data_IF_400200728412
#
_entry.id   IF_400200728412
#
_cell.length_a   1.000
_cell.length_b   1.000
_cell.length_c   1.000
_cell.angle_alpha   90.00
_cell.angle_beta   90.00
_cell.angle_gamma   90.00
#
_symmetry.space_group_name_H-M   'P 1'
#
loop_
_entity.id
_entity.type
_entity.pdbx_description
1 polymer ?
#
# COMPACT_ATOMS: atom_id res chain seq x y z
N UNK A 1 -12.00 59.68 -45.56
CA UNK A 1 -12.70 57.91 -45.43
C UNK A 1 -12.17 57.28 -45.48
N UNK A 2 -11.58 56.71 -46.78
CA UNK A 2 -11.29 55.18 -47.02
C UNK A 2 -9.90 55.11 -46.82
N UNK A 3 -9.51 56.04 -46.45
CA UNK A 3 -7.41 56.08 -45.82
C UNK A 3 -7.83 56.29 -44.55
N UNK A 4 -8.41 56.75 -44.06
CA UNK A 4 -8.61 56.13 -42.46
C UNK A 4 -8.55 54.62 -42.20
N UNK A 5 -9.92 54.61 -42.95
CA UNK A 5 -10.01 52.72 -42.37
C UNK A 5 -9.17 51.80 -43.18
N UNK A 6 -8.74 51.80 -44.02
CA UNK A 6 -7.17 50.93 -44.35
C UNK A 6 -6.25 51.08 -43.02
N UNK A 7 -6.40 52.44 -42.51
CA UNK A 7 -5.01 52.49 -41.34
C UNK A 7 -5.41 51.95 -40.80
N UNK A 8 -6.80 52.10 -40.29
CA UNK A 8 -7.65 51.26 -38.90
C UNK A 8 -7.32 49.77 -39.29
N UNK A 9 -7.21 49.53 -40.42
CA UNK A 9 -7.39 48.15 -40.76
C UNK A 9 -6.27 47.33 -40.77
N UNK A 10 -5.38 48.18 -40.93
CA UNK A 10 -3.57 47.35 -41.21
C UNK A 10 -3.20 48.12 -39.76
N UNK A 11 -3.20 48.22 -39.42
CA UNK A 11 -3.24 48.96 -37.15
C UNK A 11 -3.87 47.61 -37.03
N UNK A 12 -5.10 46.94 -37.03
CA UNK A 12 -5.11 45.56 -36.37
C UNK A 12 -4.94 44.77 -36.62
N UNK A 13 -4.48 44.80 -38.02
CA UNK A 13 -3.92 42.97 -38.44
C UNK A 13 -2.51 43.44 -38.17
N UNK A 14 -2.08 44.33 -37.85
CA UNK A 14 -0.40 44.35 -36.86
C UNK A 14 -0.69 43.78 -35.68
N UNK A 15 -1.32 43.75 -34.92
CA UNK A 15 -1.60 43.21 -33.57
C UNK A 15 -2.41 41.68 -33.35
N UNK A 16 -2.49 41.47 -34.23
CA UNK A 16 -3.29 39.77 -34.04
C UNK A 16 -2.02 39.10 -34.33
N UNK A 17 -1.21 39.11 -34.45
CA UNK A 17 -0.08 38.27 -35.16
C UNK A 17 1.28 38.35 -33.53
N UNK A 18 1.07 39.28 -32.49
CA UNK A 18 1.42 38.20 -31.13
C UNK A 18 0.51 36.93 -31.06
N UNK A 19 0.94 35.99 -31.36
CA UNK A 19 0.22 34.70 -30.87
C UNK A 19 1.31 34.58 -29.30
N UNK A 20 0.26 34.54 -28.20
CA UNK A 20 0.85 33.86 -27.27
C UNK A 20 1.64 32.78 -27.50
N UNK A 21 2.80 32.69 -27.15
CA UNK A 21 3.77 31.47 -27.20
C UNK A 21 2.66 30.42 -26.51
N UNK A 22 2.15 29.41 -26.71
CA UNK A 22 1.33 28.31 -26.57
C UNK A 22 2.17 27.06 -26.31
N UNK A 23 3.54 27.58 -26.36
CA UNK A 23 4.07 26.40 -25.93
C UNK A 23 4.74 26.60 -24.45
N UNK A 24 4.08 27.22 -23.85
CA UNK A 24 4.47 27.30 -22.55
C UNK A 24 4.49 25.85 -21.58
N UNK A 25 5.38 24.97 -21.81
CA UNK A 25 5.27 23.97 -20.88
C UNK A 25 4.92 24.58 -19.57
N UNK A 26 3.61 24.05 -18.93
CA UNK A 26 3.39 24.44 -17.16
C UNK A 26 4.28 24.37 -16.53
N UNK A 27 4.84 25.04 -15.46
CA UNK A 27 6.00 25.26 -14.67
C UNK A 27 5.91 24.03 -14.08
N UNK A 28 5.07 23.12 -13.70
CA UNK A 28 4.73 22.06 -12.77
C UNK A 28 4.71 20.31 -13.10
N UNK A 29 4.72 20.67 -15.12
CA UNK A 29 4.79 19.93 -15.79
C UNK A 29 5.89 19.42 -15.89
N UNK A 30 6.43 17.74 -15.81
CA UNK A 30 7.71 17.20 -16.18
C UNK A 30 7.77 17.17 -17.68
N UNK A 31 8.87 17.66 -17.94
CA UNK A 31 8.82 17.38 -19.23
C UNK A 31 9.79 16.26 -20.02
N UNK A 32 8.88 15.28 -21.16
CA UNK A 32 9.35 13.71 -21.46
C UNK A 32 10.73 13.67 -21.48
N UNK A 33 11.54 14.56 -21.66
CA UNK A 33 13.33 14.47 -21.38
C UNK A 33 13.46 14.22 -19.72
N UNK A 34 12.55 14.77 -18.88
CA UNK A 34 13.04 14.52 -17.61
C UNK A 34 11.92 13.36 -17.01
N UNK A 35 11.50 12.80 -17.97
CA UNK A 35 10.38 11.86 -17.28
C UNK A 35 11.47 10.49 -17.37
N UNK A 36 12.15 10.41 -18.41
CA UNK A 36 12.93 8.86 -18.65
C UNK A 36 14.32 8.67 -17.88
N UNK A 37 14.13 9.57 -16.41
CA UNK A 37 15.77 9.32 -15.72
C UNK A 37 15.98 8.78 -14.67
N UNK A 38 16.99 8.28 -13.89
CA UNK A 38 17.05 7.44 -12.93
C UNK A 38 16.53 8.33 -11.72
N UNK A 39 16.44 9.56 -11.29
CA UNK A 39 15.86 10.06 -10.23
C UNK A 39 14.17 9.78 -10.58
N UNK A 40 13.73 10.27 -11.74
CA UNK A 40 12.31 9.74 -11.43
C UNK A 40 11.61 8.48 -11.46
N UNK A 41 12.45 7.42 -11.62
CA UNK A 41 12.12 6.27 -11.10
C UNK A 41 12.49 5.52 -9.40
N UNK A 42 13.37 6.59 -9.52
CA UNK A 42 13.02 6.44 -7.78
C UNK A 42 12.11 7.38 -6.90
N UNK A 43 11.58 8.30 -8.07
CA UNK A 43 10.64 9.14 -7.49
C UNK A 43 9.10 7.93 -7.68
N UNK A 44 9.05 7.72 -8.82
CA UNK A 44 7.95 6.77 -8.42
C UNK A 44 8.12 5.56 -7.88
N UNK A 45 8.84 5.03 -7.75
CA UNK A 45 9.31 4.12 -6.12
C UNK A 45 8.82 4.07 -5.20
N UNK A 46 9.62 5.63 -4.96
CA UNK A 46 8.87 6.01 -3.59
C UNK A 46 7.59 6.32 -3.04
N UNK A 47 7.56 6.80 -4.63
CA UNK A 47 5.34 7.11 -4.16
C UNK A 47 4.87 5.81 -3.69
N UNK A 48 5.18 4.68 -4.44
CA UNK A 48 4.46 2.88 -3.91
C UNK A 48 4.60 2.87 -2.98
N UNK A 49 6.34 3.06 -2.13
CA UNK A 49 5.78 2.54 -0.93
C UNK A 49 5.03 4.14 0.62
N UNK A 50 4.85 5.20 0.22
CA UNK A 50 3.82 5.94 0.55
C UNK A 50 2.51 5.71 0.79
N UNK A 51 2.30 4.77 -0.56
CA UNK A 51 0.78 4.24 -0.98
C UNK A 51 0.54 3.05 0.12
N UNK A 52 1.67 1.91 -0.34
CA UNK A 52 1.46 0.80 1.49
C UNK A 52 1.78 1.68 2.45
N UNK A 53 2.06 2.80 3.11
CA UNK A 53 2.18 2.99 4.02
C UNK A 53 1.15 3.41 4.34
N UNK A 54 -0.16 3.90 3.55
CA UNK A 54 -1.20 3.96 3.71
C UNK A 54 -2.05 3.43 3.74
N UNK A 55 -2.08 2.22 2.95
CA UNK A 55 -2.76 1.26 3.25
C UNK A 55 -2.33 0.10 4.50
N UNK A 56 -1.27 0.40 5.17
CA UNK A 56 -0.70 -0.42 6.52
C UNK A 56 -0.92 0.60 7.45
N UNK A 57 -1.88 1.77 7.37
CA UNK A 57 -2.36 2.70 8.55
C UNK A 57 -3.61 2.78 8.99
N UNK A 58 -4.16 3.83 9.98
CA UNK A 58 -5.64 4.25 9.83
C UNK A 58 -6.94 3.39 9.79
N UNK A 59 -7.74 3.53 9.21
CA UNK A 59 -8.60 2.67 8.83
C UNK A 59 -8.21 0.95 8.94
N UNK A 60 -7.43 0.76 7.70
CA UNK A 60 -7.06 -0.27 7.02
C UNK A 60 -6.00 -1.07 8.26
N UNK A 61 -5.87 -0.43 9.31
CA UNK A 61 -5.21 -1.94 10.55
C UNK A 61 -6.34 -1.91 11.53
N UNK A 62 -7.19 -1.22 11.58
CA UNK A 62 -8.58 -0.79 12.52
C UNK A 62 -9.83 -1.60 12.14
N UNK A 63 -9.94 -1.35 11.24
CA UNK A 63 -11.35 -1.99 10.57
C UNK A 63 -11.57 -3.61 10.73
N UNK A 64 -10.47 -4.45 10.27
CA UNK A 64 -10.55 -5.82 10.60
C UNK A 64 -10.76 -6.11 11.85
N UNK A 65 -10.02 -5.25 13.11
CA UNK A 65 -9.86 -5.72 14.67
C UNK A 65 -11.59 -5.78 15.11
N UNK A 66 -12.61 -4.75 14.48
CA UNK A 66 -14.11 -4.76 14.37
C UNK A 66 -14.42 -5.96 14.05
N UNK A 67 -14.22 -6.43 12.80
CA UNK A 67 -14.80 -7.53 11.97
C UNK A 67 -14.84 -8.89 13.53
N UNK A 68 -13.61 -9.01 13.97
CA UNK A 68 -13.16 -10.21 15.30
C UNK A 68 -13.44 -9.72 16.57
N UNK A 69 -14.47 -9.04 16.62
CA UNK A 69 -14.37 -8.25 18.46
C UNK A 69 -13.26 -8.08 19.09
N UNK A 70 -12.20 -7.58 18.72
CA UNK A 70 -11.05 -7.16 19.54
C UNK A 70 -11.28 -5.75 19.43
N UNK A 71 -11.57 -5.06 18.88
CA UNK A 71 -12.65 -3.65 18.86
C UNK A 71 -13.69 -3.71 19.31
N UNK A 72 -13.99 -2.49 19.96
CA UNK A 72 -15.86 -2.98 19.95
C UNK A 72 -15.96 -0.90 19.43
N UNK A 73 -16.90 -0.97 19.04
CA UNK A 73 -17.45 0.83 19.07
C UNK A 73 -18.00 0.99 20.27
N UNK A 74 -17.76 2.49 20.44
CA UNK A 74 -18.26 3.33 21.50
C UNK A 74 -19.17 4.00 21.05
N UNK A 75 -20.12 4.54 22.25
CA UNK A 75 -21.64 5.14 22.13
C UNK A 75 -21.06 6.87 21.38
N UNK A 76 -19.68 7.16 21.98
CA UNK A 76 -19.16 8.30 21.35
C UNK A 76 -19.09 8.99 20.38
N UNK A 77 -18.22 7.63 19.59
CA UNK A 77 -17.91 7.39 18.08
C UNK A 77 -18.40 8.02 16.97
N UNK A 78 -19.58 9.08 17.57
CA UNK A 78 -20.77 9.21 16.24
C UNK A 78 -21.51 8.18 15.55
N UNK A 79 -21.05 6.68 15.67
CA UNK A 79 -21.57 6.16 14.76
C UNK A 79 -20.45 5.40 13.99
N UNK A 80 -18.98 5.94 13.90
CA UNK A 80 -18.22 5.50 13.08
C UNK A 80 -17.53 3.85 13.43
N UNK A 81 -17.40 2.78 12.57
CA UNK A 81 -17.39 1.52 12.79
C UNK A 81 -18.61 0.70 12.65
N UNK A 82 -19.69 1.50 13.16
CA UNK A 82 -20.73 0.42 13.64
C UNK A 82 -21.35 -0.36 12.50
N UNK A 83 -21.34 -0.26 11.83
CA UNK A 83 -21.70 -1.20 10.52
C UNK A 83 -20.48 -2.43 10.54
N UNK A 84 -19.54 -2.31 10.42
CA UNK A 84 -18.09 -2.57 10.84
C UNK A 84 -18.53 -3.94 11.45
N UNK A 85 -18.70 -3.28 12.79
CA UNK A 85 -18.59 -4.03 14.03
C UNK A 85 -19.49 -4.73 14.14
N UNK A 86 -21.17 -4.84 13.10
CA UNK A 86 -22.63 -5.21 13.57
C UNK A 86 -22.28 -6.10 12.39
N UNK A 87 -21.88 -6.39 11.52
CA UNK A 87 -21.65 -7.22 10.47
C UNK A 87 -22.93 -6.55 9.24
N UNK A 88 -23.09 -5.37 9.57
CA UNK A 88 -23.87 -4.83 8.42
C UNK A 88 -23.46 -3.64 7.01
N UNK A 89 -22.66 -4.57 6.54
CA UNK A 89 -21.78 -4.40 5.46
C UNK A 89 -22.90 -4.41 3.94
N UNK A 90 -22.56 -2.83 4.18
CA UNK A 90 -23.51 -2.33 2.83
C UNK A 90 -22.79 -2.18 1.22
N UNK A 91 -22.37 -2.14 0.19
CA UNK A 91 -21.60 -1.93 -1.16
C UNK A 91 -21.64 -0.01 -1.27
N UNK A 92 -22.22 0.79 -0.46
CA UNK A 92 -22.56 2.14 -0.50
C UNK A 92 -21.70 2.64 0.87
N UNK A 93 -21.07 1.73 1.89
CA UNK A 93 -20.56 2.08 2.99
C UNK A 93 -19.28 2.82 2.41
N UNK A 94 -18.98 3.26 3.43
CA UNK A 94 -18.06 4.86 3.77
C UNK A 94 -16.78 3.56 3.01
N UNK A 95 -15.91 3.13 4.53
CA UNK A 95 -15.10 2.41 4.59
C UNK A 95 -14.96 1.16 3.63
N UNK A 96 -16.20 0.31 3.01
CA UNK A 96 -16.43 -0.43 2.26
C UNK A 96 -15.12 0.15 0.89
N UNK A 97 -15.95 1.22 0.63
CA UNK A 97 -15.84 1.90 -1.36
C UNK A 97 -14.54 2.85 -0.65
N UNK A 98 -14.33 2.91 0.46
CA UNK A 98 -12.32 3.42 0.50
C UNK A 98 -11.46 2.66 0.29
N UNK A 99 -12.03 1.28 1.22
CA UNK A 99 -10.66 0.77 0.72
C UNK A 99 -10.84 -0.38 -0.51
N UNK A 100 -11.57 -0.09 -1.23
CA UNK A 100 -11.79 -0.84 -2.07
C UNK A 100 -11.29 -0.26 -3.25
N UNK A 101 -11.47 1.50 -2.99
CA UNK A 101 -10.71 2.77 -4.06
C UNK A 101 -9.07 3.07 -3.74
N UNK A 102 -8.93 2.45 -2.46
CA UNK A 102 -7.40 2.89 -1.97
C UNK A 102 -6.91 1.22 -2.96
N UNK A 103 -7.15 0.06 -2.19
CA UNK A 103 -6.16 -1.29 -3.01
C UNK A 103 -6.35 -1.06 -4.63
N UNK A 104 -7.32 -0.23 -5.14
CA UNK A 104 -7.26 -0.50 -6.44
C UNK A 104 -6.56 1.11 -7.77
N UNK A 105 -6.37 2.05 -6.69
CA UNK A 105 -5.75 3.29 -6.52
C UNK A 105 -4.01 2.89 -6.60
N UNK A 106 -3.71 2.26 -5.58
CA UNK A 106 -2.37 1.60 -5.37
C UNK A 106 -1.84 0.61 -7.02
N UNK A 107 -2.94 -0.20 -7.31
CA UNK A 107 -2.32 -0.82 -7.87
C UNK A 107 -2.53 -0.24 -9.09
N UNK A 108 -3.09 0.88 -9.42
CA UNK A 108 -2.93 1.79 -11.05
C UNK A 108 -1.55 2.33 -10.82
N UNK A 109 -0.95 3.31 -9.01
CA UNK A 109 0.00 3.25 -8.98
C UNK A 109 1.41 2.15 -9.11
N UNK A 110 0.96 1.20 -8.72
CA UNK A 110 2.48 0.45 -9.23
C UNK A 110 2.39 -0.32 -10.80
N UNK A 111 1.16 -0.37 -11.32
CA UNK A 111 1.00 -0.80 -13.03
C UNK A 111 1.81 0.51 -13.45
N UNK A 112 1.45 1.84 -13.59
CA UNK A 112 2.28 3.19 -13.85
C UNK A 112 3.90 2.78 -13.05
N UNK A 113 4.36 2.77 -12.09
CA UNK A 113 5.74 2.87 -12.16
C UNK A 113 6.21 1.99 -12.79
N UNK A 114 5.97 0.51 -12.89
CA UNK A 114 6.31 -0.54 -13.84
C UNK A 114 6.64 0.08 -15.28
N UNK A 115 5.45 0.58 -15.97
CA UNK A 115 5.08 0.81 -16.99
C UNK A 115 6.45 2.42 -17.44
N UNK A 116 6.51 3.22 -16.41
CA UNK A 116 7.40 4.24 -16.37
C UNK A 116 8.93 3.68 -16.49
N UNK A 117 8.98 2.46 -15.63
CA UNK A 117 10.93 1.96 -15.69
C UNK A 117 11.02 1.36 -17.14
N UNK A 118 10.03 0.51 -17.53
CA UNK A 118 10.07 -0.14 -18.76
C UNK A 118 10.30 1.06 -19.72
N UNK A 119 9.65 2.43 -19.81
CA UNK A 119 10.02 3.27 -21.08
C UNK A 119 11.12 4.12 -20.82
N UNK A 120 11.81 4.48 -19.98
CA UNK A 120 12.86 4.93 -19.23
C UNK A 120 14.05 4.22 -19.47
N UNK A 121 14.01 2.77 -19.08
CA UNK A 121 15.32 1.45 -19.43
C UNK A 121 16.14 1.81 -20.26
N UNK A 122 16.04 2.30 -21.67
CA UNK A 122 17.22 2.37 -22.66
C UNK A 122 17.40 3.96 -22.32
N UNK A 123 17.64 4.80 -21.85
CA UNK A 123 17.89 5.89 -21.44
C UNK A 123 18.68 5.62 -20.32
N UNK A 124 18.76 4.44 -19.46
CA UNK A 124 19.52 4.69 -18.45
C UNK A 124 20.80 3.77 -18.95
N UNK A 125 21.65 4.04 -17.71
CA UNK A 125 23.28 3.49 -17.83
C UNK A 125 23.08 2.30 -17.34
N UNK A 126 23.73 0.99 -17.92
CA UNK A 126 23.95 -0.05 -17.50
C UNK A 126 23.73 -0.82 -15.80
N UNK A 127 24.24 0.69 -15.10
CA UNK A 127 24.53 0.60 -13.70
C UNK A 127 22.89 0.72 -12.76
N UNK A 128 22.54 1.54 -13.45
CA UNK A 128 21.15 1.96 -13.67
C UNK A 128 19.76 1.28 -13.48
N UNK A 129 20.21 0.62 -14.91
CA UNK A 129 19.46 -0.15 -15.35
C UNK A 129 19.19 -1.39 -14.48
N UNK A 130 20.76 -2.08 -13.79
CA UNK A 130 20.54 -3.28 -12.79
C UNK A 130 19.42 -2.59 -11.51
N UNK A 131 19.39 -1.00 -11.31
CA UNK A 131 18.56 -1.22 -9.89
C UNK A 131 17.55 -0.75 -9.80
N UNK A 132 16.85 -0.52 -11.89
CA UNK A 132 15.65 -0.34 -12.00
C UNK A 132 15.22 -1.80 -11.77
N UNK A 133 15.48 -2.51 -12.41
CA UNK A 133 15.31 -4.32 -12.34
C UNK A 133 14.97 -4.54 -10.88
N UNK A 134 15.73 -3.76 -10.25
CA UNK A 134 15.46 -4.62 -8.26
C UNK A 134 14.16 -3.61 -8.13
N UNK A 135 13.90 -2.30 -8.75
CA UNK A 135 12.84 -1.70 -8.55
C UNK A 135 11.32 -2.04 -8.82
N UNK A 136 11.44 -2.51 -10.13
CA UNK A 136 10.71 -3.26 -10.84
C UNK A 136 10.10 -4.79 -10.32
N UNK A 137 11.01 -5.49 -9.82
CA UNK A 137 10.82 -6.24 -8.88
C UNK A 137 10.07 -6.13 -7.41
N UNK A 138 10.45 -5.07 -6.89
CA UNK A 138 9.54 -4.47 -5.68
C UNK A 138 8.32 -4.29 -6.07
N UNK A 139 7.82 -3.60 -7.47
CA UNK A 139 6.60 -3.54 -7.32
C UNK A 139 5.91 -4.83 -7.73
N UNK A 140 6.64 -5.71 -8.75
CA UNK A 140 6.05 -7.26 -8.43
C UNK A 140 5.47 -7.44 -7.13
N UNK A 141 6.64 -7.58 -6.15
CA UNK A 141 5.97 -7.98 -5.13
C UNK A 141 5.37 -7.14 -4.58
N UNK A 142 4.94 -5.76 -4.40
CA UNK A 142 3.70 -4.80 -4.02
C UNK A 142 2.35 -5.18 -4.30
N UNK A 143 2.48 -5.53 -5.77
CA UNK A 143 1.31 -6.00 -6.81
C UNK A 143 0.84 -6.77 -5.99
N UNK A 144 1.78 -8.17 -5.77
CA UNK A 144 0.98 -9.33 -5.13
C UNK A 144 0.94 -9.25 -3.85
N UNK A 145 1.21 -8.35 -3.28
CA UNK A 145 1.29 -8.08 -1.57
C UNK A 145 -0.03 -7.54 -1.59
N UNK A 146 -0.54 -6.27 -2.26
CA UNK A 146 -1.92 -5.44 -2.41
C UNK A 146 -3.02 -6.09 -2.64
N UNK A 147 -2.85 -7.50 -3.81
CA UNK A 147 -3.91 -7.81 -4.17
C UNK A 147 -4.51 -9.01 -3.14
N UNK A 148 -3.22 -9.86 -2.86
CA UNK A 148 -3.58 -10.37 -1.11
C UNK A 148 -3.86 -10.15 -0.11
N UNK A 149 -3.93 -8.78 0.13
CA UNK A 149 -4.76 -7.79 1.25
C UNK A 149 -6.05 -7.78 0.45
N UNK A 150 -6.15 -7.33 -0.41
CA UNK A 150 -7.24 -7.03 -0.85
C UNK A 150 -8.45 -8.20 -0.82
N UNK A 151 -7.92 -9.43 -1.33
CA UNK A 151 -8.88 -11.31 -1.35
C UNK A 151 -9.17 -10.66 -0.04
N UNK A 152 -8.25 -11.12 1.10
CA UNK A 152 -9.03 -11.53 2.55
C UNK A 152 -10.08 -10.20 2.94
N UNK A 153 -10.18 -9.31 2.28
CA UNK A 153 -11.47 -8.53 2.35
C UNK A 153 -12.84 -8.49 1.73
N UNK A 154 -12.58 -9.25 0.60
CA UNK A 154 -13.53 -9.02 -0.38
C UNK A 154 -13.68 -10.19 -1.11
N UNK A 155 -12.82 -11.16 -0.71
CA UNK A 155 -13.26 -12.56 -1.67
C UNK A 155 -13.52 -13.78 -0.04
N UNK A 156 -14.04 -14.90 -0.42
CA UNK A 156 -14.30 -15.87 0.34
C UNK A 156 -13.08 -16.37 1.26
N UNK A 157 -12.84 -16.84 2.03
CA UNK A 157 -11.98 -17.63 2.81
C UNK A 157 -11.39 -19.07 1.47
N UNK A 158 -9.98 -18.75 1.33
CA UNK A 158 -9.84 -19.65 0.50
C UNK A 158 -9.79 -21.27 0.91
N UNK A 159 -10.88 -21.76 -0.37
CA UNK A 159 -10.84 -23.36 -0.07
C UNK A 159 -10.15 -24.08 -1.37
N UNK A 160 -8.82 -24.79 -1.17
CA UNK A 160 -8.20 -25.55 -2.09
C UNK A 160 -9.36 -26.15 -2.96
N UNK A 161 -10.49 -26.90 -2.59
CA UNK A 161 -11.39 -27.83 -3.80
C UNK A 161 -12.46 -27.07 -4.15
N UNK A 162 -12.40 -25.66 -3.57
CA UNK A 162 -13.63 -24.90 -4.64
C UNK A 162 -13.16 -23.31 -5.01
N UNK A 163 -11.58 -23.35 -4.94
CA UNK A 163 -10.88 -22.10 -5.77
C UNK A 163 -11.19 -21.31 -7.20
N UNK A 164 -11.51 -22.47 -7.90
CA UNK A 164 -11.82 -22.68 -9.03
C UNK A 164 -12.85 -22.24 -9.25
N UNK A 165 -14.02 -21.91 -8.79
CA UNK A 165 -15.47 -21.35 -8.58
C UNK A 165 -15.51 -20.16 -7.70
N UNK A 166 -14.69 -20.14 -6.56
CA UNK A 166 -14.54 -18.82 -5.92
C UNK A 166 -14.10 -17.67 -6.49
N UNK A 167 -14.88 -16.27 -6.10
CA UNK A 167 -15.01 -15.37 -6.94
C UNK A 167 -13.57 -14.67 -6.19
N UNK A 168 -12.97 -14.50 -7.66
CA UNK A 168 -11.45 -13.37 -7.23
C UNK A 168 -12.04 -12.33 -7.60
N UNK A 169 -10.44 -11.25 -7.18
CA UNK A 169 -10.93 -10.02 -7.93
C UNK A 169 -10.24 -9.46 -9.07
N UNK A 170 -10.77 -8.53 -9.72
CA UNK A 170 -10.19 -7.85 -10.80
C UNK A 170 -8.28 -8.04 -10.76
N UNK A 171 -7.50 -8.42 -11.49
CA UNK A 171 -6.42 -8.10 -11.11
C UNK A 171 -5.64 -7.46 -12.44
N UNK A 172 -5.54 -5.88 -12.34
CA UNK A 172 -5.01 -5.30 -13.11
C UNK A 172 -3.11 -5.76 -13.04
N UNK A 173 -3.14 -5.86 -14.38
CA UNK A 173 -1.44 -6.37 -14.73
C UNK A 173 -1.02 -4.83 -15.51
N UNK A 174 -1.29 -4.33 -16.14
CA UNK A 174 -1.61 -3.30 -16.88
C UNK A 174 -1.37 -1.94 -16.41
N UNK A 175 -1.29 -0.40 -16.63
CA UNK A 175 -1.26 0.96 -16.42
C UNK A 175 -2.70 1.05 -17.74
N UNK A 176 -3.67 0.74 -17.43
CA UNK A 176 -4.71 0.81 -18.08
C UNK A 176 -6.56 1.59 -17.54
N UNK A 177 -5.93 2.62 -16.67
CA UNK A 177 -7.00 3.43 -16.21
C UNK A 177 -8.43 3.48 -15.95
N UNK A 178 -9.03 2.93 -17.87
CA UNK A 178 -10.04 3.34 -18.20
C UNK A 178 -10.79 1.37 -18.40
N UNK A 179 -9.79 0.72 -17.91
CA UNK A 179 -10.48 -1.10 -18.45
C UNK A 179 -11.45 -1.40 -17.26
N UNK A 180 -12.30 -1.98 -18.07
CA UNK A 180 -13.13 -2.39 -16.72
C UNK A 180 -12.85 -4.30 -16.79
N UNK A 181 -12.20 -4.44 -15.87
CA UNK A 181 -11.67 -5.78 -15.94
C UNK A 181 -12.85 -6.83 -14.77
N UNK A 182 -13.25 -7.68 -15.46
CA UNK A 182 -14.32 -8.45 -14.60
C UNK A 182 -13.44 -9.48 -13.32
N UNK A 183 -14.32 -9.61 -12.71
CA UNK A 183 -13.46 -10.59 -11.61
C UNK A 183 -13.62 -12.42 -12.21
N UNK A 184 -12.24 -12.68 -12.14
CA UNK A 184 -12.04 -14.23 -12.13
C UNK A 184 -12.38 -15.10 -10.95
N UNK A 185 -11.34 -16.47 -10.95
CA UNK A 185 -11.60 -17.20 -9.85
C UNK A 185 -10.46 -16.94 -9.12
N UNK A 186 -10.72 -17.20 -7.65
CA UNK A 186 -9.99 -17.10 -7.03
C UNK A 186 -9.00 -17.68 -6.89
N UNK A 187 -8.93 -18.92 -7.22
CA UNK A 187 -7.61 -19.66 -8.03
C UNK A 187 -6.65 -18.98 -8.74
N UNK A 188 -7.37 -17.96 -10.18
CA UNK A 188 -6.74 -17.43 -10.58
C UNK A 188 -6.25 -16.06 -10.54
N UNK A 189 -6.99 -15.83 -9.22
CA UNK A 189 -6.36 -14.35 -8.48
C UNK A 189 -4.66 -15.16 -7.80
N UNK A 190 -4.83 -15.54 -6.98
CA UNK A 190 -3.35 -16.55 -6.68
C UNK A 190 -2.04 -17.11 -7.33
N UNK A 191 -2.79 -17.58 -8.79
CA UNK A 191 -1.48 -17.42 -9.94
C UNK A 191 -1.12 -16.54 -10.68
N UNK A 192 -2.02 -15.44 -10.60
CA UNK A 192 -1.61 -14.02 -10.55
C UNK A 192 -0.27 -13.72 -9.65
N UNK A 193 -0.95 -13.67 -7.91
CA UNK A 193 0.00 -13.54 -7.06
C UNK A 193 1.11 -14.03 -7.13
N UNK A 194 1.13 -15.36 -7.60
CA UNK A 194 2.63 -16.45 -7.61
C UNK A 194 3.11 -15.86 -8.92
N UNK A 195 2.76 -15.58 -10.11
CA UNK A 195 3.42 -14.88 -10.94
C UNK A 195 4.37 -13.36 -10.61
N UNK A 196 3.55 -12.91 -10.27
CA UNK A 196 4.34 -11.56 -9.72
C UNK A 196 5.28 -12.01 -8.62
N UNK A 197 5.21 -12.63 -7.60
CA UNK A 197 5.94 -12.94 -6.29
C UNK A 197 7.69 -13.84 -7.38
N UNK A 198 7.44 -14.46 -8.35
CA UNK A 198 8.33 -15.14 -9.53
C UNK A 198 9.26 -14.11 -10.05
N UNK A 199 8.41 -12.97 -10.45
CA UNK A 199 9.21 -12.10 -11.23
C UNK A 199 9.82 -11.18 -10.08
N UNK A 200 9.36 -10.75 -9.11
CA UNK A 200 10.01 -10.16 -7.95
C UNK A 200 11.43 -10.65 -7.38
N UNK A 201 11.07 -12.30 -7.19
CA UNK A 201 12.79 -12.74 -7.34
C UNK A 201 13.43 -13.25 -7.87
N UNK A 202 13.17 -13.18 -8.76
CA UNK A 202 14.67 -12.85 -10.27
C UNK A 202 15.83 -11.59 -9.72
N UNK A 203 15.08 -10.39 -9.25
CA UNK A 203 15.47 -9.12 -9.46
C UNK A 203 15.93 -9.02 -7.51
N UNK A 204 15.41 -8.84 -6.34
CA UNK A 204 15.22 -8.61 -5.38
C UNK A 204 16.07 -10.09 -4.81
N UNK A 205 17.32 -10.17 -4.63
CA UNK A 205 18.32 -10.73 -4.51
C UNK A 205 19.21 -10.74 -2.85
N UNK A 206 18.70 -9.18 -2.66
CA UNK A 206 19.74 -9.03 -1.25
C UNK A 206 19.21 -9.38 0.13
N UNK A 207 19.58 -9.69 0.87
CA UNK A 207 19.27 -10.25 1.95
C UNK A 207 18.58 -9.21 3.34
N UNK A 208 18.16 -9.50 3.79
CA UNK A 208 17.35 -8.65 5.00
C UNK A 208 18.09 -8.61 5.69
N UNK A 209 18.50 -7.72 6.70
CA UNK A 209 19.65 -7.45 8.18
C UNK A 209 18.13 -7.00 9.20
N UNK A 210 18.19 -7.57 10.44
CA UNK A 210 17.38 -6.83 11.60
C UNK A 210 17.90 -5.24 11.97
N UNK A 211 18.69 -4.81 11.05
CA UNK A 211 19.13 -3.36 11.14
C UNK A 211 18.76 -2.50 10.09
N UNK A 212 18.02 -2.39 9.00
CA UNK A 212 17.79 -2.31 7.93
C UNK A 212 16.69 -3.03 7.11
N UNK A 213 15.98 -2.33 7.35
CA UNK A 213 14.56 -3.23 7.08
C UNK A 213 13.83 -2.30 5.73
N UNK A 214 14.29 -0.85 5.72
CA UNK A 214 13.06 -0.18 5.34
C UNK A 214 12.32 -0.24 3.64
N UNK A 215 13.61 -1.19 2.93
CA UNK A 215 13.33 -1.37 1.45
C UNK A 215 13.47 -2.94 1.44
N UNK A 216 12.22 -3.70 0.44
CA UNK A 216 11.80 -4.77 0.34
C UNK A 216 13.37 -6.04 0.22
N UNK A 217 13.45 -6.71 0.74
CA UNK A 217 14.91 -7.75 0.72
C UNK A 217 14.02 -9.33 0.20
N UNK A 218 15.23 -10.04 0.02
CA UNK A 218 14.51 -11.52 -0.31
C UNK A 218 13.79 -12.23 0.77
N UNK A 219 14.50 -11.56 2.31
CA UNK A 219 13.24 -12.13 2.93
C UNK A 219 12.06 -11.98 3.75
N UNK A 220 11.98 -10.26 3.07
CA UNK A 220 10.51 -10.13 3.21
C UNK A 220 10.09 -10.56 2.44
N UNK A 221 10.27 -11.16 1.27
CA UNK A 221 9.50 -12.16 -0.21
C UNK A 221 8.88 -13.32 0.57
N UNK A 222 10.13 -13.99 1.65
CA UNK A 222 10.25 -15.30 2.15
C UNK A 222 9.02 -15.29 3.24
N UNK A 223 9.15 -14.68 3.90
CA UNK A 223 8.24 -14.01 4.75
C UNK A 223 6.81 -14.10 4.50
N UNK A 224 6.37 -13.09 3.59
CA UNK A 224 5.35 -13.10 2.86
C UNK A 224 4.90 -14.63 2.22
N UNK A 225 6.07 -15.40 1.50
CA UNK A 225 5.79 -16.81 1.03
C UNK A 225 5.33 -17.45 2.14
N UNK A 226 5.37 -17.52 3.24
CA UNK A 226 5.51 -18.10 4.48
C UNK A 226 3.61 -17.83 5.12
N UNK A 227 3.14 -16.95 4.70
CA UNK A 227 1.96 -16.04 5.20
C UNK A 227 1.36 -16.73 3.62
N UNK A 228 1.57 -16.02 2.68
CA UNK A 228 0.50 -16.77 1.63
C UNK A 228 0.67 -18.21 1.55
N UNK A 229 0.95 -19.45 1.72
CA UNK A 229 1.64 -20.44 1.86
C UNK A 229 0.23 -20.69 2.96
N UNK A 230 0.50 -20.51 4.13
CA UNK A 230 -0.42 -20.90 5.39
C UNK A 230 -2.19 -20.41 4.74
N UNK A 231 -2.37 -19.39 4.46
CA UNK A 231 -3.65 -19.09 3.85
C UNK A 231 -3.66 -19.97 2.79
N UNK A 232 -3.39 -20.52 1.82
CA UNK A 232 -3.49 -21.40 0.84
C UNK A 232 -3.22 -22.65 1.39
N UNK A 233 -3.43 -23.23 2.47
CA UNK A 233 -3.27 -24.22 3.17
C UNK A 233 -2.05 -25.24 2.88
N UNK A 234 -1.23 -24.77 2.39
CA UNK A 234 0.16 -25.27 1.91
C UNK A 234 1.21 -25.12 2.95
N UNK A 235 0.66 -26.36 4.30
CA UNK A 235 1.45 -26.63 5.57
C UNK A 235 2.80 -26.67 5.60
N UNK A 236 3.41 -27.45 4.32
CA UNK A 236 4.92 -27.80 4.34
C UNK A 236 5.50 -27.07 3.91
N UNK A 237 5.16 -26.23 3.20
CA UNK A 237 5.76 -25.11 1.94
C UNK A 237 5.71 -24.28 3.24
N UNK A 238 4.67 -23.64 3.96
CA UNK A 238 4.57 -22.32 4.85
C UNK A 238 5.31 -22.35 5.84
N UNK A 239 5.87 -23.71 6.32
CA UNK A 239 6.40 -23.94 7.72
C UNK A 239 8.11 -23.84 6.73
N UNK A 240 8.77 -24.55 5.72
CA UNK A 240 9.50 -24.37 5.29
C UNK A 240 9.91 -22.63 5.14
N UNK A 241 9.52 -22.10 4.87
CA UNK A 241 9.34 -20.86 4.71
C UNK A 241 9.72 -20.36 5.67
N UNK A 242 8.84 -19.78 6.63
CA UNK A 242 9.08 -19.84 8.21
C UNK A 242 10.42 -20.17 8.92
N UNK A 243 10.68 -21.25 8.58
CA UNK A 243 11.72 -21.97 9.21
C UNK A 243 13.57 -21.63 8.67
N UNK A 244 13.11 -21.09 7.31
CA UNK A 244 14.42 -20.68 6.82
C UNK A 244 14.88 -19.11 7.55
N UNK A 245 13.82 -18.27 7.85
CA UNK A 245 13.96 -17.42 8.40
C UNK A 245 13.69 -17.40 10.29
N UNK A 246 14.27 -18.44 11.00
CA UNK A 246 13.92 -18.79 11.97
C UNK A 246 15.57 -18.19 12.26
N UNK A 247 15.96 -17.28 13.46
CA UNK A 247 16.94 -17.35 13.94
C UNK A 247 17.99 -16.32 13.23
N UNK A 248 17.35 -15.39 12.24
CA UNK A 248 17.76 -14.61 11.80
C UNK A 248 17.31 -13.07 12.07
N UNK A 249 16.34 -13.60 12.58
CA UNK A 249 15.17 -11.92 13.34
C UNK A 249 14.91 -12.84 14.37
N UNK A 250 15.66 -12.33 15.27
CA UNK A 250 15.38 -12.45 16.84
C UNK A 250 14.44 -11.77 17.45
N UNK A 251 13.34 -12.88 18.00
CA UNK A 251 12.31 -11.91 18.78
C UNK A 251 12.78 -11.49 20.03
N UNK A 252 11.71 -10.16 20.32
CA UNK A 252 12.12 -9.25 21.53
C UNK A 252 11.56 -10.47 22.58
N UNK A 253 12.15 -10.55 23.66
CA UNK A 253 12.11 -11.62 24.84
C UNK A 253 11.74 -10.80 26.28
N UNK A 254 11.92 -9.43 26.30
CA UNK A 254 11.70 -8.61 26.93
C UNK A 254 11.02 -7.54 27.29
N UNK A 255 10.30 -7.40 28.54
CA UNK A 255 9.40 -6.17 28.22
C UNK A 255 9.49 -4.66 28.36
N UNK A 256 10.93 -4.22 28.31
CA UNK A 256 12.02 -3.23 27.82
C UNK A 256 11.96 -3.38 26.25
N UNK A 257 12.42 -4.33 25.62
CA UNK A 257 12.61 -4.27 24.25
C UNK A 257 11.36 -3.96 23.86
N UNK A 258 10.22 -4.90 24.28
CA UNK A 258 8.53 -4.90 23.51
C UNK A 258 8.42 -3.17 23.93
N UNK A 259 8.79 -2.94 24.68
CA UNK A 259 8.24 -0.98 24.94
C UNK A 259 9.26 -0.28 24.06
N UNK A 260 10.31 -0.97 23.50
CA UNK A 260 11.16 0.05 22.90
C UNK A 260 11.30 -0.45 21.36
N UNK A 261 10.60 -1.56 21.18
CA UNK A 261 9.70 -1.55 19.89
C UNK A 261 8.82 -0.71 19.66
N UNK A 262 7.88 -0.31 20.25
CA UNK A 262 6.45 -0.06 19.79
C UNK A 262 7.26 2.18 20.16
N UNK A 263 7.82 2.21 21.37
CA UNK A 263 8.22 3.56 21.37
C UNK A 263 9.60 4.00 21.12
N UNK A 264 10.71 3.61 19.92
CA UNK A 264 11.31 4.41 19.56
C UNK A 264 11.25 3.77 17.87
N UNK A 265 10.46 2.89 17.87
CA UNK A 265 10.38 2.42 15.88
C UNK A 265 11.38 1.29 15.95
N UNK A 266 12.20 0.73 17.10
CA UNK A 266 13.09 -0.13 16.81
C UNK A 266 13.02 -1.45 17.07
N UNK A 267 13.35 -2.73 16.10
CA UNK A 267 13.47 -3.95 16.41
C UNK A 267 13.96 -4.95 15.93
N UNK A 268 14.62 -6.14 16.31
CA UNK A 268 15.19 -6.76 15.60
C UNK A 268 14.43 -7.95 14.76
N UNK A 269 13.09 -7.97 15.24
CA UNK A 269 12.16 -9.07 14.94
C UNK A 269 11.16 -8.45 13.45
N UNK A 270 11.53 -7.48 12.89
CA UNK A 270 11.15 -6.60 11.81
C UNK A 270 11.77 -7.05 10.70
N UNK A 271 11.05 -7.50 9.58
CA UNK A 271 11.87 -8.08 8.03
C UNK A 271 11.52 -7.04 7.25
N UNK A 272 10.44 -6.28 7.52
CA UNK A 272 10.43 -5.28 6.56
C UNK A 272 9.40 -4.14 6.85
N UNK A 273 9.92 -2.96 7.45
CA UNK A 273 9.31 -1.95 8.10
C UNK A 273 9.12 -0.38 7.31
N UNK A 274 8.19 0.03 6.99
CA UNK A 274 7.68 1.05 6.19
C UNK A 274 8.23 2.55 6.71
N UNK A 275 9.26 3.45 6.55
CA UNK A 275 9.69 4.36 7.55
C UNK A 275 8.24 5.50 7.64
N UNK A 276 8.53 5.72 8.92
CA UNK A 276 7.61 7.02 8.74
C UNK A 276 7.69 8.21 9.67
N UNK A 277 8.50 9.33 8.94
CA UNK A 277 9.06 10.50 9.68
C UNK A 277 8.49 11.28 10.73
N UNK A 278 8.56 11.07 11.69
CA UNK A 278 7.86 11.73 12.65
C UNK A 278 7.63 13.18 12.23
N UNK A 279 8.43 13.67 11.76
CA UNK A 279 7.90 15.43 11.15
C UNK A 279 6.62 15.12 9.89
N UNK A 280 6.30 13.95 9.13
CA UNK A 280 5.19 13.59 8.68
C UNK A 280 4.01 13.06 9.19
N UNK A 281 4.29 12.40 10.29
CA UNK A 281 3.29 11.20 11.26
C UNK A 281 2.11 12.76 11.36
N UNK A 282 0.75 12.88 10.43
CA UNK A 282 -0.35 13.29 10.98
C UNK A 282 -1.04 12.41 12.62
N UNK A 283 -1.28 12.88 13.22
CA UNK A 283 -2.21 12.58 14.37
C UNK A 283 -3.34 11.37 14.25
N UNK A 284 -4.01 11.99 12.77
CA UNK A 284 -5.03 10.93 12.26
C UNK A 284 -4.77 9.90 11.58
N UNK A 285 -3.54 9.27 11.34
CA UNK A 285 -2.85 8.23 10.45
C UNK A 285 -2.18 7.26 11.93
N UNK A 286 -1.75 7.72 13.05
CA UNK A 286 -1.74 6.61 14.12
C UNK A 286 -3.10 5.78 14.97
N UNK A 287 -2.25 4.57 15.15
CA UNK A 287 -3.32 3.72 15.80
C UNK A 287 -3.78 4.19 17.18
N UNK A 288 -2.97 4.97 17.77
CA UNK A 288 -3.19 5.59 18.92
C UNK A 288 -4.38 7.03 18.82
N UNK A 289 -4.76 7.49 17.75
CA UNK A 289 -5.77 8.11 17.35
C UNK A 289 -7.42 7.28 17.82
N UNK A 290 -7.18 5.92 17.44
CA UNK A 290 -8.26 5.25 17.19
C UNK A 290 -8.46 4.47 18.48
N UNK A 291 -7.85 4.22 19.43
CA UNK A 291 -8.05 3.83 20.42
C UNK A 291 -7.66 5.31 21.69
N UNK A 292 -9.16 5.12 22.68
CA UNK A 292 -8.95 5.87 23.60
C UNK A 292 -8.50 5.09 25.42
N UNK A 293 -7.65 5.84 25.21
CA UNK A 293 -7.42 5.29 26.99
C UNK A 293 -8.38 6.29 28.16
N UNK A 294 -9.02 7.11 27.75
CA UNK A 294 -9.99 8.05 28.55
C UNK A 294 -11.30 7.77 28.65
N UNK A 295 -12.05 7.53 29.83
CA UNK A 295 -13.23 7.61 29.31
C UNK A 295 -14.11 9.23 29.28
N UNK A 296 -13.47 9.91 29.04
CA UNK A 296 -14.12 11.26 28.21
C UNK A 296 -15.03 11.12 27.11
N UNK A 297 -16.22 11.80 27.57
CA UNK A 297 -17.36 11.54 26.60
C UNK A 297 -16.45 12.70 25.20
N UNK A 298 -15.46 13.78 25.35
CA UNK A 298 -14.88 14.66 24.20
C UNK A 298 -14.08 14.05 23.68
N UNK A 299 -13.28 13.35 24.06
CA UNK A 299 -12.04 13.03 23.68
C UNK A 299 -11.68 12.32 22.22
N UNK A 300 -13.09 12.49 21.54
CA UNK A 300 -12.87 12.02 19.77
C UNK A 300 -12.46 11.01 19.20
N UNK A 301 -12.25 9.36 20.41
CA UNK A 301 -12.26 8.56 20.21
C UNK A 301 -12.80 7.36 19.71
N UNK A 302 -12.66 6.39 19.46
CA UNK A 302 -13.56 5.47 18.24
C UNK A 302 -13.90 4.65 19.26
N UNK A 303 -13.02 3.27 19.71
CA UNK A 303 -13.21 2.31 20.02
C UNK A 303 -12.10 1.80 21.55
N UNK A 304 -12.98 1.07 21.83
CA UNK A 304 -12.61 0.09 22.85
C UNK A 304 -12.16 -1.54 22.67
N UNK A 305 -11.15 -1.71 23.09
CA UNK A 305 -10.91 -3.56 23.62
C UNK A 305 -12.06 -3.70 24.51
N UNK A 306 -13.05 -4.64 24.40
CA UNK A 306 -13.82 -5.71 24.91
C UNK A 306 -13.57 -5.62 26.47
N UNK A 307 -14.12 -5.71 27.64
CA UNK A 307 -13.82 -6.09 29.07
C UNK A 307 -13.23 -7.42 28.90
N UNK A 308 -13.77 -7.85 28.45
CA UNK A 308 -14.04 -9.76 28.59
C UNK A 308 -12.64 -10.44 27.69
N UNK A 309 -11.64 -9.27 27.12
CA UNK A 309 -10.45 -9.93 27.01
C UNK A 309 -9.42 -10.46 27.49
N UNK A 310 -8.70 -11.39 27.52
CA UNK A 310 -7.83 -11.47 29.16
C UNK A 310 -6.72 -10.36 29.45
N UNK A 311 -6.89 -10.34 29.83
CA UNK A 311 -5.43 -9.01 30.98
C UNK A 311 -4.24 -9.34 29.55
N UNK A 312 -4.01 -10.25 29.01
CA UNK A 312 -2.58 -10.56 28.19
C UNK A 312 -2.69 -9.88 27.25
N UNK A 313 -4.22 -10.11 26.62
CA UNK A 313 -4.43 -8.98 25.48
C UNK A 313 -4.23 -7.89 25.42
N UNK A 314 -4.87 -7.49 27.15
CA UNK A 314 -4.82 -6.15 27.57
C UNK A 314 -3.65 -5.25 27.35
N UNK A 315 -2.58 -5.90 27.90
CA UNK A 315 -1.21 -5.86 28.42
C UNK A 315 -0.72 -5.51 27.19
N UNK A 316 -0.83 -5.75 25.87
CA UNK A 316 -0.23 -5.34 24.86
C UNK A 316 -0.65 -4.31 23.94
N UNK A 317 -2.05 -3.46 24.44
CA UNK A 317 -2.81 -2.66 23.80
C UNK A 317 -2.29 -2.07 24.55
N UNK A 318 -2.25 -1.40 25.64
CA UNK A 318 -2.39 -0.52 27.08
C UNK A 318 -0.74 -0.41 27.38
N UNK A 319 0.33 0.29 26.90
CA UNK A 319 1.08 0.35 27.38
C UNK A 319 1.29 0.99 29.01
N UNK A 320 1.55 0.57 29.72
CA UNK A 320 1.84 1.16 31.17
C UNK A 320 2.18 2.65 31.14
N UNK A 321 1.61 3.21 31.64
CA UNK A 321 2.17 4.85 31.87
C UNK A 321 2.66 5.26 32.85
#
# INVERSE_FOLDING_TARGET
MKKIINSILAFVTLFSVTSCDLDMDPETAIRPEDAYTMEYCEGVRGYVYVDLKALLSGGFYSTPDLYVDVLNVCIGSGNQGIYSFNWRLYPTDQDVTSFWSSYYTTMMHINYAIRHMDAAYEYLTPDEQKKVDVYKGEMYFFRAYVMHRAALLFCEDYDPDKAADQLGLPYPKEWEPEAKLARGTLAKLYENVEADLVEAEKTVTAQGTPTDQIYLTKDAITAFRAELALHLHQYTEASQYAQSLYGTYPLVTTAEGLERMWREDTSTENILQLEVLRTTMTTVNSFGSYLNSSWEPNSGVYFYAPTYIPAVSYRHLTLPT
#
